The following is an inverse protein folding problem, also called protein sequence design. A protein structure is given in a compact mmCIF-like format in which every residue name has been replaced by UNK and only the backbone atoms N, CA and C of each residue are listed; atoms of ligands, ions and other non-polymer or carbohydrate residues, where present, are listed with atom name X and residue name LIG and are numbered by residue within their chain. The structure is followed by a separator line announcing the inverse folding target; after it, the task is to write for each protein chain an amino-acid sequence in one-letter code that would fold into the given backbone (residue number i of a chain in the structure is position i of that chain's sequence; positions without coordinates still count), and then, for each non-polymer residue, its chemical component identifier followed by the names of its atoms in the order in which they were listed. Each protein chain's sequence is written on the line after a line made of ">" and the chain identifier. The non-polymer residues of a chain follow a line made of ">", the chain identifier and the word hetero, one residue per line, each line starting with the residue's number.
data_IF_727971756750
#
_entry.id   IF_727971756750
#
_cell.length_a   1.000
_cell.length_b   1.000
_cell.length_c   1.000
_cell.angle_alpha   90.00
_cell.angle_beta   90.00
_cell.angle_gamma   90.00
#
_symmetry.space_group_name_H-M   'P 1'
#
loop_
_entity.id
_entity.type
_entity.pdbx_description
1 polymer ?
#
# COMPACT_ATOMS: atom_id res chain seq x y z
N UNK A 1 -27.26 19.48 2.44
CA UNK A 1 -27.02 18.46 3.18
C UNK A 1 -25.81 18.16 2.53
N UNK A 2 -23.93 18.11 2.65
CA UNK A 2 -23.36 17.80 1.91
C UNK A 2 -22.92 16.71 2.61
N UNK A 3 -22.96 15.23 2.83
CA UNK A 3 -21.75 14.84 3.33
C UNK A 3 -20.68 14.54 2.65
N UNK A 4 -19.67 14.30 3.29
CA UNK A 4 -18.03 14.39 3.08
C UNK A 4 -17.85 12.87 3.46
N UNK A 5 -16.77 12.34 2.74
CA UNK A 5 -16.25 10.91 3.41
C UNK A 5 -14.63 11.35 3.64
N UNK A 6 -14.49 10.93 4.78
CA UNK A 6 -12.93 10.79 6.05
C UNK A 6 -11.53 10.18 4.46
N UNK A 7 -11.13 10.86 4.28
CA UNK A 7 -9.67 10.55 3.37
C UNK A 7 -8.76 9.46 4.39
N UNK A 8 -8.95 9.84 5.68
CA UNK A 8 -8.64 8.69 6.81
C UNK A 8 -8.37 7.91 6.39
N UNK A 9 -6.88 6.96 6.31
CA UNK A 9 -7.08 5.32 5.74
C UNK A 9 -7.83 4.44 6.47
N UNK A 10 -8.61 3.68 5.32
CA UNK A 10 -10.02 2.81 6.38
C UNK A 10 -10.91 3.35 7.18
N UNK A 11 -11.08 4.52 7.15
CA UNK A 11 -11.71 5.47 7.91
C UNK A 11 -13.57 5.20 7.27
N UNK A 12 -14.74 4.54 7.82
CA UNK A 12 -15.25 4.44 7.72
C UNK A 12 -16.16 5.91 7.79
N UNK A 13 -15.98 6.71 8.85
CA UNK A 13 -16.89 7.42 9.00
C UNK A 13 -17.19 8.74 7.85
N UNK A 14 -18.06 9.19 7.96
CA UNK A 14 -18.45 9.77 7.30
C UNK A 14 -18.44 11.18 8.30
N UNK A 15 -18.11 12.80 7.48
CA UNK A 15 -18.37 13.83 7.85
C UNK A 15 -19.28 14.55 7.18
N UNK A 16 -20.02 15.84 8.04
CA UNK A 16 -21.97 15.53 8.01
C UNK A 16 -21.53 17.18 7.87
N UNK A 17 -21.36 17.90 7.05
CA UNK A 17 -21.20 19.04 6.67
C UNK A 17 -22.50 20.03 7.09
N UNK A 18 -23.22 20.59 7.37
CA UNK A 18 -24.16 21.16 7.81
C UNK A 18 -24.43 23.07 7.91
N UNK A 19 -24.87 23.54 7.44
CA UNK A 19 -24.82 25.20 7.66
C UNK A 19 -25.70 25.50 8.76
N UNK A 20 -26.72 24.22 9.34
CA UNK A 20 -27.47 24.69 10.56
C UNK A 20 -26.58 24.69 11.85
N UNK A 21 -26.66 25.90 12.76
CA UNK A 21 -25.55 26.05 13.82
C UNK A 21 -25.85 24.91 14.72
N UNK A 22 -24.61 24.22 14.84
CA UNK A 22 -24.54 23.25 16.06
C UNK A 22 -24.47 21.85 15.29
N UNK A 23 -24.75 21.53 13.97
CA UNK A 23 -24.46 20.87 13.50
C UNK A 23 -25.88 20.03 12.97
N UNK A 24 -25.76 18.83 12.15
CA UNK A 24 -27.32 18.34 11.92
C UNK A 24 -27.37 17.20 13.12
N UNK A 25 -28.69 17.43 13.48
CA UNK A 25 -29.39 16.69 14.42
C UNK A 25 -29.02 15.21 14.48
N UNK A 26 -29.44 14.31 13.22
CA UNK A 26 -28.97 12.84 13.41
C UNK A 26 -27.81 12.51 13.28
N UNK A 27 -26.46 12.84 12.96
CA UNK A 27 -25.61 12.97 12.60
C UNK A 27 -24.89 13.04 13.93
N UNK A 28 -25.55 13.98 15.17
CA UNK A 28 -25.28 14.59 16.11
C UNK A 28 -25.31 12.94 17.36
N UNK A 29 -26.88 12.41 16.97
CA UNK A 29 -26.90 11.33 17.68
C UNK A 29 -26.29 9.65 17.82
N UNK A 30 -25.71 10.05 16.18
CA UNK A 30 -24.86 9.10 15.66
C UNK A 30 -23.36 9.21 15.44
N UNK A 31 -22.81 9.48 16.46
CA UNK A 31 -21.19 9.56 16.55
C UNK A 31 -20.51 8.95 16.01
N UNK A 32 -20.20 7.38 16.06
CA UNK A 32 -19.90 6.42 15.51
C UNK A 32 -19.81 6.54 13.69
N UNK A 33 -20.51 7.22 13.55
CA UNK A 33 -21.08 6.79 11.22
C UNK A 33 -20.62 8.34 11.39
N UNK A 34 -20.73 9.53 12.20
CA UNK A 34 -20.84 10.75 11.65
C UNK A 34 -19.77 11.39 12.23
N UNK A 35 -19.44 12.52 11.91
CA UNK A 35 -18.38 13.71 12.11
C UNK A 35 -18.68 15.22 11.81
N UNK A 36 -19.43 15.65 12.73
CA UNK A 36 -19.62 17.38 13.04
C UNK A 36 -18.48 18.22 13.00
N UNK A 37 -17.16 17.71 13.91
CA UNK A 37 -16.22 18.35 13.90
C UNK A 37 -14.94 17.85 12.81
N UNK A 38 -14.59 18.06 12.13
CA UNK A 38 -13.54 17.95 10.69
C UNK A 38 -12.33 19.05 10.30
N UNK A 39 -11.33 18.39 9.91
CA UNK A 39 -9.98 19.19 9.61
C UNK A 39 -9.93 18.81 8.41
N UNK A 40 -9.79 19.96 7.43
CA UNK A 40 -9.59 19.92 6.08
C UNK A 40 -8.03 20.76 5.71
N UNK A 41 -7.45 19.55 4.83
CA UNK A 41 -6.27 19.90 4.10
C UNK A 41 -6.05 21.13 3.15
N UNK A 42 -5.62 22.08 3.69
CA UNK A 42 -5.64 23.31 2.95
C UNK A 42 -4.96 23.47 1.22
N UNK A 43 -4.49 22.25 1.41
CA UNK A 43 -3.29 21.87 -0.10
C UNK A 43 -4.33 20.77 -1.14
N UNK A 44 -4.42 19.45 -0.57
CA UNK A 44 -5.33 18.62 -1.02
C UNK A 44 -6.89 18.71 -0.99
N UNK A 45 -7.25 19.12 -0.28
CA UNK A 45 -8.90 19.51 -0.07
C UNK A 45 -9.24 17.91 0.76
N UNK A 46 -8.83 16.90 1.01
CA UNK A 46 -8.86 16.34 1.78
C UNK A 46 -9.43 16.22 3.26
N UNK A 47 -10.67 16.07 3.49
CA UNK A 47 -11.14 16.22 4.70
C UNK A 47 -11.38 14.73 5.94
N UNK A 48 -11.01 15.19 7.24
CA UNK A 48 -10.57 14.00 8.06
C UNK A 48 -11.27 14.25 9.12
N UNK A 49 -12.25 13.42 9.91
CA UNK A 49 -12.90 13.23 10.56
C UNK A 49 -12.12 13.44 12.12
N UNK A 50 -12.90 14.17 13.33
CA UNK A 50 -12.37 14.16 13.93
C UNK A 50 -11.17 13.57 14.63
N UNK A 51 -11.34 11.66 14.52
CA UNK A 51 -10.65 10.73 15.14
C UNK A 51 -9.67 10.47 14.16
N UNK A 52 -9.83 11.05 13.18
CA UNK A 52 -8.89 10.68 11.79
C UNK A 52 -7.39 12.18 11.95
N UNK A 53 -8.23 13.35 12.30
CA UNK A 53 -7.21 14.21 12.40
C UNK A 53 -8.12 15.18 13.42
N UNK A 54 -8.01 14.78 14.77
CA UNK A 54 -8.27 15.94 16.10
C UNK A 54 -7.94 17.46 15.90
N UNK A 55 -9.30 17.80 15.83
CA UNK A 55 -9.19 19.70 15.76
C UNK A 55 -8.02 20.27 16.11
N UNK A 56 -7.14 20.88 15.40
CA UNK A 56 -6.45 21.31 15.47
C UNK A 56 -6.36 22.64 17.06
N UNK A 57 -7.57 22.79 17.36
CA UNK A 57 -7.64 23.85 18.72
C UNK A 57 -7.06 23.33 19.95
N UNK A 58 -6.87 22.23 20.43
CA UNK A 58 -6.40 21.30 21.69
C UNK A 58 -4.79 21.15 21.68
N UNK A 59 -4.13 21.11 20.90
CA UNK A 59 -2.80 20.68 20.37
C UNK A 59 -1.81 21.84 19.77
N UNK A 60 -0.72 21.85 19.93
CA UNK A 60 0.65 22.94 19.30
C UNK A 60 0.13 22.65 17.69
N UNK A 61 0.65 23.65 17.53
CA UNK A 61 0.91 24.16 16.01
C UNK A 61 1.00 23.05 15.09
N UNK A 62 1.33 22.26 14.48
CA UNK A 62 2.19 21.07 13.95
C UNK A 62 1.57 19.83 14.55
N UNK A 63 0.75 19.41 15.63
CA UNK A 63 0.95 18.18 15.54
C UNK A 63 0.04 17.26 14.97
N UNK A 64 -0.71 17.47 13.88
CA UNK A 64 -1.63 16.59 12.96
C UNK A 64 -1.46 17.74 11.45
N UNK A 65 -0.62 16.63 10.64
CA UNK A 65 -0.76 16.47 9.12
C UNK A 65 -1.62 15.65 8.20
N UNK A 66 -2.18 16.56 7.43
CA UNK A 66 -2.54 15.68 6.32
C UNK A 66 -1.95 14.35 5.97
N UNK A 67 -2.63 13.26 6.13
CA UNK A 67 -2.12 12.32 6.11
C UNK A 67 -1.82 12.14 4.41
N UNK A 68 -2.50 12.47 3.73
CA UNK A 68 -2.34 12.48 1.97
C UNK A 68 -1.40 13.18 1.85
N UNK A 69 -0.70 14.46 2.26
CA UNK A 69 0.18 15.18 1.24
C UNK A 69 1.01 16.10 2.66
N UNK A 70 0.67 15.29 3.63
CA UNK A 70 1.26 16.74 4.56
C UNK A 70 1.48 17.76 5.15
N UNK A 71 0.23 18.39 4.27
CA UNK A 71 -0.25 19.82 4.23
C UNK A 71 -0.61 20.23 5.86
N UNK A 72 -1.28 21.53 5.89
CA UNK A 72 -1.65 21.77 7.40
C UNK A 72 -3.06 21.51 6.94
N UNK A 73 -3.13 20.98 7.93
CA UNK A 73 -4.91 20.72 8.53
C UNK A 73 -5.18 22.02 9.11
N UNK A 74 -6.42 22.58 8.69
CA UNK A 74 -7.10 23.56 9.26
C UNK A 74 -8.74 23.15 9.71
N UNK A 75 -9.25 24.01 10.43
CA UNK A 75 -10.63 23.22 11.12
C UNK A 75 -11.79 23.59 9.87
N UNK A 76 -12.00 22.62 9.66
CA UNK A 76 -13.55 22.51 8.34
C UNK A 76 -14.40 23.02 8.65
N UNK A 77 -14.49 24.32 9.61
CA UNK A 77 -15.80 25.16 9.57
C UNK A 77 -15.29 26.45 9.17
N UNK A 78 -14.22 26.70 9.54
CA UNK A 78 -13.22 27.91 8.72
C UNK A 78 -13.00 28.03 7.18
N UNK A 79 -12.50 26.23 7.57
CA UNK A 79 -12.39 26.23 5.15
C UNK A 79 -13.37 26.72 4.65
N UNK A 80 -14.26 25.74 5.31
CA UNK A 80 -15.61 26.24 4.26
C UNK A 80 -15.94 27.81 4.48
N UNK A 81 -16.18 29.01 5.06
CA UNK A 81 -15.93 29.85 5.46
C UNK A 81 -14.90 30.89 4.73
N UNK A 82 -13.65 30.18 4.21
CA UNK A 82 -12.61 30.93 3.85
C UNK A 82 -11.78 30.00 2.39
N UNK A 83 -11.89 28.84 2.00
CA UNK A 83 -11.75 28.12 0.19
C UNK A 83 -10.05 28.21 0.03
N UNK A 84 -9.12 28.39 0.76
CA UNK A 84 -7.73 28.93 0.42
C UNK A 84 -6.84 28.29 0.58
N UNK A 85 -6.11 27.65 0.06
CA UNK A 85 -4.56 26.94 0.13
C UNK A 85 -3.80 27.83 0.43
N UNK A 86 -2.29 27.86 1.84
CA UNK A 86 -1.61 28.94 1.85
C UNK A 86 -0.61 28.91 0.68
N UNK A 87 -0.03 27.56 -0.03
CA UNK A 87 0.85 27.52 -1.43
C UNK A 87 -0.37 27.20 -2.58
N UNK A 88 -1.22 28.22 -3.02
CA UNK A 88 -2.03 27.53 -4.15
C UNK A 88 -1.29 27.38 -5.47
N UNK A 89 0.09 28.15 -5.68
CA UNK A 89 0.96 27.06 -7.03
C UNK A 89 1.17 26.04 -6.46
N UNK A 90 1.87 25.68 -5.53
CA UNK A 90 2.51 24.70 -5.54
C UNK A 90 1.63 23.57 -6.00
N UNK A 91 0.21 23.38 -5.31
CA UNK A 91 -0.83 22.39 -5.20
C UNK A 91 -1.52 22.51 -6.60
N UNK A 92 -1.41 23.57 -7.55
CA UNK A 92 -1.55 23.55 -8.96
C UNK A 92 -0.13 23.05 -9.92
N UNK A 93 0.96 23.16 -9.42
CA UNK A 93 2.00 22.35 -10.15
C UNK A 93 1.81 20.83 -9.50
N UNK A 94 1.38 20.42 -8.69
CA UNK A 94 1.01 19.19 -8.39
C UNK A 94 -0.07 18.47 -8.98
N UNK A 95 -1.25 19.26 -9.19
CA UNK A 95 -2.06 18.63 -9.90
C UNK A 95 -2.08 18.38 -11.11
N UNK A 96 -1.21 19.44 -12.10
CA UNK A 96 -0.81 19.37 -13.76
C UNK A 96 0.00 18.05 -13.36
N UNK A 97 0.98 18.03 -12.43
CA UNK A 97 2.16 16.32 -12.48
C UNK A 97 1.28 15.35 -12.71
N UNK A 98 -0.04 15.48 -11.81
CA UNK A 98 -0.53 14.25 -11.82
C UNK A 98 -1.52 13.89 -12.77
N UNK A 99 -2.08 15.47 -13.52
CA UNK A 99 -2.58 15.01 -14.94
C UNK A 99 -1.59 14.60 -15.97
N UNK A 100 -0.57 15.25 -16.06
CA UNK A 100 0.59 14.34 -16.83
C UNK A 100 1.52 13.30 -16.71
N UNK A 101 0.93 12.09 -15.50
CA UNK A 101 1.54 11.30 -14.92
C UNK A 101 0.29 10.11 -15.64
N UNK A 102 -0.93 10.54 -15.72
CA UNK A 102 -1.84 9.80 -15.68
C UNK A 102 -2.01 9.95 -17.40
N UNK A 103 -1.72 10.58 -18.38
CA UNK A 103 -1.47 10.78 -19.29
C UNK A 103 -0.19 9.92 -19.80
N UNK A 104 0.79 9.32 -19.29
CA UNK A 104 2.23 8.76 -19.42
C UNK A 104 3.55 9.74 -19.75
N UNK A 105 3.14 10.79 -19.54
CA UNK A 105 4.15 12.15 -19.89
C UNK A 105 4.79 11.81 -18.45
N UNK A 106 5.35 11.06 -18.26
CA UNK A 106 6.16 11.02 -17.02
C UNK A 106 7.05 12.38 -16.59
N UNK A 107 7.95 12.66 -17.83
CA UNK A 107 9.30 13.62 -18.08
C UNK A 107 8.44 14.77 -17.51
N UNK A 108 7.26 14.80 -18.10
CA UNK A 108 6.53 16.71 -17.78
C UNK A 108 6.08 16.46 -16.08
N UNK A 109 5.48 15.09 -15.89
CA UNK A 109 5.53 15.05 -14.49
C UNK A 109 6.22 15.51 -13.25
N UNK A 110 7.59 14.86 -13.62
CA UNK A 110 8.75 15.41 -13.01
C UNK A 110 8.63 16.72 -12.61
N UNK A 111 8.98 17.43 -13.75
CA UNK A 111 9.62 18.43 -13.93
C UNK A 111 8.29 19.51 -13.24
N UNK A 112 7.17 19.39 -13.16
CA UNK A 112 5.89 19.96 -12.97
C UNK A 112 6.18 19.71 -11.02
N UNK A 113 6.90 18.29 -10.75
CA UNK A 113 6.85 17.96 -9.33
C UNK A 113 8.12 18.88 -8.30
N UNK A 114 9.06 18.94 -9.59
CA UNK A 114 10.14 20.05 -9.08
C UNK A 114 9.86 21.15 -8.63
N UNK A 115 8.84 21.71 -9.27
CA UNK A 115 8.25 23.12 -9.16
C UNK A 115 7.53 23.38 -7.97
N UNK A 116 6.72 22.37 -7.85
CA UNK A 116 5.56 22.12 -6.65
C UNK A 116 6.59 21.95 -5.30
N UNK A 117 7.75 21.58 -5.58
CA UNK A 117 9.20 21.20 -3.90
C UNK A 117 9.47 22.63 -4.42
N UNK A 118 9.67 22.72 -4.72
CA UNK A 118 10.44 24.53 -4.88
C UNK A 118 9.76 25.47 -4.17
N UNK A 119 8.04 25.48 -4.53
CA UNK A 119 7.75 26.14 -3.84
C UNK A 119 7.14 25.91 -2.38
N UNK A 120 7.27 24.42 -2.34
CA UNK A 120 6.68 24.09 -0.75
C UNK A 120 7.70 22.91 -0.69
N UNK A 121 9.13 22.37 0.21
CA UNK A 121 9.44 21.81 0.42
C UNK A 121 9.49 20.73 1.24
N UNK A 122 8.07 20.77 2.12
CA UNK A 122 7.42 20.50 3.04
C UNK A 122 6.27 19.23 2.65
N UNK A 123 6.11 19.20 0.79
CA UNK A 123 4.85 18.68 0.49
C UNK A 123 5.11 16.84 0.46
N UNK A 124 5.31 16.54 1.29
CA UNK A 124 5.67 14.44 1.47
C UNK A 124 5.02 13.86 -0.15
N UNK A 125 3.87 14.32 -0.42
CA UNK A 125 2.64 13.58 -1.70
C UNK A 125 3.17 14.25 -3.22
N UNK A 126 3.84 15.17 -3.43
CA UNK A 126 4.88 15.41 -4.22
C UNK A 126 6.18 14.94 -4.46
N UNK A 127 6.80 14.57 -3.60
CA UNK A 127 8.06 13.09 -3.76
C UNK A 127 7.51 11.97 -4.19
N UNK A 128 6.60 11.40 -3.37
CA UNK A 128 6.01 10.33 -3.58
C UNK A 128 5.69 10.10 -4.87
N UNK A 129 4.84 11.41 -5.20
CA UNK A 129 4.51 10.96 -6.92
C UNK A 129 5.68 11.29 -7.84
N UNK A 130 6.79 11.78 -7.35
CA UNK A 130 7.76 12.10 -8.34
C UNK A 130 8.76 10.75 -8.19
N UNK A 131 8.66 9.89 -7.70
CA UNK A 131 9.32 8.70 -6.82
C UNK A 131 8.56 7.95 -8.20
N UNK A 132 7.07 7.58 -8.14
CA UNK A 132 6.36 7.17 -9.12
C UNK A 132 7.08 7.40 -10.37
N UNK A 133 6.47 8.76 -10.83
CA UNK A 133 7.07 8.97 -12.32
C UNK A 133 8.30 8.79 -12.63
N UNK A 134 8.98 8.71 -11.56
CA UNK A 134 10.80 8.49 -12.34
C UNK A 134 11.07 7.18 -12.14
N UNK A 135 10.48 6.13 -11.40
CA UNK A 135 10.15 4.26 -11.57
C UNK A 135 9.84 3.77 -12.99
N UNK A 136 8.66 4.68 -13.11
CA UNK A 136 7.64 5.01 -14.29
C UNK A 136 8.67 5.07 -15.96
N UNK A 137 9.77 6.06 -15.64
CA UNK A 137 10.90 6.41 -16.89
C UNK A 137 11.77 5.09 -16.48
N UNK A 138 12.20 4.00 -15.76
CA UNK A 138 13.22 3.40 -15.28
C UNK A 138 14.39 4.02 -14.45
N UNK A 139 14.10 5.68 -14.34
CA UNK A 139 14.68 5.77 -13.11
C UNK A 139 15.05 5.35 -12.19
N UNK A 140 15.15 4.19 -11.58
CA UNK A 140 14.97 3.52 -10.10
C UNK A 140 15.83 4.05 -8.97
N UNK A 141 17.22 4.54 -9.05
CA UNK A 141 17.71 5.33 -7.99
C UNK A 141 17.14 6.69 -7.60
N UNK A 142 16.56 7.10 -8.80
CA UNK A 142 16.02 8.76 -8.23
C UNK A 142 14.85 8.31 -7.81
N UNK A 143 14.54 7.58 -8.49
CA UNK A 143 12.86 7.19 -7.54
C UNK A 143 13.26 6.72 -6.12
N UNK A 144 14.40 6.07 -6.09
CA UNK A 144 14.47 5.69 -4.62
C UNK A 144 14.50 7.11 -3.72
N UNK A 145 15.51 7.85 -3.94
CA UNK A 145 15.80 9.10 -3.73
C UNK A 145 14.71 10.13 -3.38
N UNK A 146 13.88 9.71 -3.97
CA UNK A 146 12.71 11.11 -4.02
C UNK A 146 11.80 10.18 -3.20
N UNK A 147 11.85 8.78 -2.80
CA UNK A 147 10.85 8.54 -1.85
C UNK A 147 11.67 8.44 -0.09
N UNK A 148 12.68 8.65 -0.37
CA UNK A 148 13.61 8.57 0.68
C UNK A 148 13.33 10.47 1.83
N UNK A 149 12.85 11.21 0.47
CA UNK A 149 12.76 12.55 0.75
C UNK A 149 11.28 12.49 0.56
N UNK A 150 10.19 12.18 0.50
CA UNK A 150 9.11 11.94 1.11
C UNK A 150 8.51 11.21 2.37
N UNK A 151 9.84 10.11 2.76
CA UNK A 151 9.82 9.66 4.11
C UNK A 151 10.06 10.67 5.30
N UNK A 152 11.50 11.54 4.76
CA UNK A 152 12.53 12.25 5.43
C UNK A 152 10.88 13.41 5.74
N UNK A 153 10.48 13.92 4.98
CA UNK A 153 9.23 14.87 5.19
C UNK A 153 8.32 14.65 5.78
N UNK A 154 7.87 13.04 5.86
CA UNK A 154 6.73 12.54 6.46
C UNK A 154 6.95 10.86 6.93
N UNK A 155 7.57 10.62 7.80
CA UNK A 155 7.94 9.30 8.72
C UNK A 155 6.79 8.73 8.70
N UNK A 156 5.67 8.77 8.40
CA UNK A 156 4.53 8.47 8.64
C UNK A 156 3.84 7.59 7.15
N UNK A 157 4.54 7.97 6.22
CA UNK A 157 4.27 7.92 4.65
C UNK A 157 4.12 6.02 4.20
N UNK A 158 3.30 5.62 4.33
CA UNK A 158 3.32 3.64 4.29
C UNK A 158 3.72 3.67 2.71
N UNK A 159 2.60 4.84 1.89
CA UNK A 159 3.20 4.40 0.74
C UNK A 159 4.85 4.74 0.10
N UNK A 160 5.23 6.02 0.35
CA UNK A 160 6.54 6.11 -0.27
C UNK A 160 7.10 4.67 0.34
N UNK A 161 7.22 4.56 1.58
CA UNK A 161 8.00 3.19 1.88
C UNK A 161 7.63 1.76 1.03
N UNK A 162 6.12 1.76 1.14
CA UNK A 162 5.77 0.93 0.18
C UNK A 162 6.30 0.38 -1.25
N UNK A 163 6.22 1.91 -1.91
CA UNK A 163 7.07 2.38 -3.09
C UNK A 163 8.19 2.30 -3.91
N UNK A 164 8.89 2.63 -2.35
CA UNK A 164 10.39 2.43 -2.38
C UNK A 164 11.31 0.96 -2.55
N UNK A 165 10.12 0.12 -1.30
CA UNK A 165 10.28 -1.37 -1.41
C UNK A 165 9.90 -2.49 -2.80
N UNK A 166 8.83 -1.80 -3.13
CA UNK A 166 8.87 -2.31 -4.80
C UNK A 166 9.70 -1.97 -5.74
N UNK A 167 10.34 -0.61 -6.01
CA UNK A 167 11.34 -0.18 -6.47
C UNK A 167 12.59 -0.64 -6.65
N UNK A 168 13.29 -1.16 -5.47
CA UNK A 168 14.14 -2.36 -5.31
C UNK A 168 13.64 -3.57 -5.84
N UNK A 169 12.46 -4.06 -5.98
CA UNK A 169 12.20 -5.16 -6.55
C UNK A 169 13.05 -6.33 -5.75
N UNK A 170 12.75 -7.77 -7.10
CA UNK A 170 13.41 -9.10 -6.66
C UNK A 170 14.89 -8.96 -7.06
N UNK A 171 15.29 -7.85 -7.34
CA UNK A 171 16.88 -7.88 -7.57
C UNK A 171 17.65 -7.25 -6.21
N UNK A 172 16.98 -6.99 -5.20
CA UNK A 172 17.36 -5.96 -4.35
C UNK A 172 16.29 -6.23 -3.04
N UNK A 173 16.44 -8.07 -2.87
CA UNK A 173 15.45 -8.19 -1.54
C UNK A 173 16.06 -8.22 -0.85
N UNK A 174 16.87 -7.92 0.06
CA UNK A 174 17.55 -7.40 1.14
C UNK A 174 16.79 -5.99 1.44
N UNK A 175 17.44 -4.71 0.60
CA UNK A 175 16.47 -3.25 0.60
C UNK A 175 15.26 -3.41 0.64
N UNK A 176 14.91 -3.79 -0.07
CA UNK A 176 13.15 -4.07 -0.14
C UNK A 176 12.72 -4.14 0.85
N UNK A 177 13.27 -5.36 1.39
CA UNK A 177 12.72 -5.77 3.09
C UNK A 177 12.90 -4.47 4.12
N UNK A 178 13.74 -4.26 4.12
CA UNK A 178 14.23 -2.87 4.90
C UNK A 178 12.92 -1.93 5.01
N UNK A 179 12.82 -1.42 3.49
CA UNK A 179 11.45 -0.55 3.26
C UNK A 179 9.76 -1.32 3.52
N UNK A 180 9.66 -2.29 3.36
CA UNK A 180 8.72 -2.66 3.71
C UNK A 180 8.36 -3.34 5.36
N UNK A 181 9.75 -3.45 6.37
CA UNK A 181 9.75 -3.40 7.73
C UNK A 181 9.98 -1.81 8.30
N UNK A 182 9.74 -0.88 7.54
CA UNK A 182 9.54 0.72 7.92
C UNK A 182 8.17 1.00 7.81
N UNK A 183 7.40 0.65 6.55
CA UNK A 183 6.27 0.27 6.17
C UNK A 183 5.25 -0.26 7.49
N UNK A 184 5.70 -1.32 7.86
CA UNK A 184 5.07 -2.69 9.02
C UNK A 184 5.32 -2.17 10.53
N UNK A 185 6.29 -1.07 10.77
CA UNK A 185 6.58 -0.64 11.48
C UNK A 185 5.48 0.68 11.92
N UNK A 186 4.73 1.35 11.03
CA UNK A 186 3.71 2.03 10.98
C UNK A 186 2.53 1.24 10.92
N UNK A 187 2.13 0.33 9.83
CA UNK A 187 0.80 -0.54 9.82
C UNK A 187 1.35 -1.84 9.54
N UNK A 188 1.22 -2.80 11.04
CA UNK A 188 1.10 -4.42 11.06
C UNK A 188 0.50 -5.17 9.91
N UNK A 189 -0.91 -4.44 9.85
CA UNK A 189 -1.42 -5.26 8.80
C UNK A 189 -1.19 -5.12 7.66
N UNK A 190 0.03 -4.35 7.07
CA UNK A 190 0.07 -3.90 5.48
C UNK A 190 0.51 -6.21 5.14
N UNK A 191 -0.43 -6.31 4.13
CA UNK A 191 -0.33 -7.65 3.98
C UNK A 191 0.89 -7.83 2.84
N UNK A 192 1.05 -6.49 1.65
CA UNK A 192 1.88 -7.14 0.65
C UNK A 192 3.63 -7.10 1.83
N UNK A 193 3.90 -6.14 2.70
CA UNK A 193 4.90 -6.37 3.39
C UNK A 193 5.27 -7.33 3.94
N UNK A 194 4.00 -8.14 4.46
CA UNK A 194 4.40 -9.39 5.49
C UNK A 194 4.37 -10.73 4.06
N UNK A 195 3.66 -10.59 3.17
CA UNK A 195 4.28 -11.53 2.04
C UNK A 195 5.93 -11.52 1.77
N UNK A 196 6.19 -10.09 1.44
CA UNK A 196 7.47 -9.96 1.12
C UNK A 196 8.63 -10.08 1.86
N UNK A 197 8.42 -10.33 3.34
CA UNK A 197 9.09 -10.70 4.19
C UNK A 197 9.38 -12.35 4.52
N UNK A 198 8.44 -13.11 4.13
CA UNK A 198 7.73 -14.30 4.36
C UNK A 198 8.84 -14.79 2.94
N UNK A 199 8.73 -14.56 1.65
CA UNK A 199 9.28 -14.57 0.45
C UNK A 199 11.13 -14.41 0.69
N UNK A 200 11.35 -13.20 1.41
CA UNK A 200 12.78 -12.99 1.34
C UNK A 200 13.75 -13.61 2.87
N UNK A 201 12.88 -13.83 3.85
CA UNK A 201 13.25 -15.02 4.60
C UNK A 201 13.29 -16.60 3.92
N UNK A 202 12.46 -17.34 3.24
CA UNK A 202 12.38 -18.05 2.40
C UNK A 202 13.45 -18.14 1.51
N UNK A 203 14.27 -17.21 0.60
CA UNK A 203 15.50 -16.80 -0.26
C UNK A 203 16.92 -16.98 0.96
N UNK A 204 16.61 -16.76 1.98
CA UNK A 204 17.83 -16.54 2.97
C UNK A 204 18.18 -17.33 3.55
N UNK A 205 17.24 -18.89 3.20
CA UNK A 205 17.12 -19.70 3.80
C UNK A 205 16.75 -19.99 4.85
N UNK A 206 16.04 -18.91 5.60
CA UNK A 206 15.18 -19.13 7.12
C UNK A 206 13.90 -19.95 6.89
N UNK A 207 13.63 -20.90 6.73
CA UNK A 207 12.59 -21.38 6.60
C UNK A 207 11.41 -21.55 7.42
N UNK A 208 11.74 -21.77 8.68
CA UNK A 208 10.65 -21.87 9.85
C UNK A 208 10.65 -20.73 9.63
N UNK A 209 11.12 -19.33 10.18
CA UNK A 209 10.64 -18.27 10.21
C UNK A 209 9.54 -17.30 8.80
N UNK A 210 10.09 -18.24 7.74
CA UNK A 210 9.34 -17.73 6.73
C UNK A 210 7.97 -17.97 6.43
N UNK A 211 8.10 -19.26 7.38
CA UNK A 211 6.72 -20.21 7.59
C UNK A 211 5.59 -19.21 8.34
N UNK A 212 6.30 -18.92 9.54
CA UNK A 212 5.77 -18.34 10.84
C UNK A 212 5.27 -17.08 10.36
N UNK A 213 6.21 -16.04 9.31
CA UNK A 213 5.67 -14.90 8.34
C UNK A 213 4.36 -14.88 7.90
N UNK A 214 4.95 -15.80 6.99
CA UNK A 214 3.23 -16.50 6.02
C UNK A 214 2.10 -16.35 7.03
N UNK A 215 1.95 -17.49 7.94
CA UNK A 215 1.12 -17.92 8.62
C UNK A 215 0.16 -16.49 9.23
N UNK A 216 0.82 -15.29 9.39
CA UNK A 216 0.59 -14.43 10.21
C UNK A 216 -0.45 -13.61 8.96
N UNK A 217 0.84 -13.62 7.85
CA UNK A 217 0.05 -12.90 6.61
C UNK A 217 -1.32 -13.94 6.58
N UNK A 218 -1.77 -14.87 6.52
CA UNK A 218 -2.68 -15.72 6.01
C UNK A 218 -3.89 -15.34 7.12
N UNK A 219 -3.48 -15.26 8.39
CA UNK A 219 -4.40 -14.64 9.33
C UNK A 219 -4.49 -13.47 9.07
N UNK A 220 -3.79 -13.04 9.32
CA UNK A 220 -3.99 -11.04 8.57
C UNK A 220 -5.37 -11.10 7.80
N UNK A 221 -5.01 -11.54 6.50
CA UNK A 221 -5.96 -11.98 5.41
C UNK A 221 -7.41 -12.40 5.27
N UNK A 222 -7.39 -13.50 6.28
CA UNK A 222 -8.18 -14.07 6.84
C UNK A 222 -9.50 -12.99 7.40
N UNK A 223 -8.86 -12.45 8.51
CA UNK A 223 -9.84 -11.55 9.21
C UNK A 223 -9.60 -10.25 8.28
N UNK A 224 -10.18 -10.31 7.05
CA UNK A 224 -9.67 -9.53 6.06
C UNK A 224 -10.40 -7.87 6.11
N UNK A 225 -9.01 -7.88 7.59
CA UNK A 225 -8.74 -6.31 8.07
C UNK A 225 -7.45 -6.14 7.88
N UNK A 226 -6.94 -5.57 6.44
CA UNK A 226 -5.64 -5.76 6.14
C UNK A 226 -5.36 -4.54 5.21
N UNK A 227 -4.74 -3.54 5.31
CA UNK A 227 -4.20 -2.58 4.33
C UNK A 227 -3.16 -3.21 2.97
N UNK A 228 -3.70 -2.24 1.81
CA UNK A 228 -2.75 -2.64 0.94
C UNK A 228 -3.29 -3.63 -0.02
N UNK A 229 -2.74 -3.47 -1.78
CA UNK A 229 -4.01 -4.19 -2.63
C UNK A 229 -2.45 -5.43 -2.92
N UNK A 230 -3.36 -7.10 -2.70
CA UNK A 230 -2.46 -8.18 -2.99
C UNK A 230 -3.38 -8.58 -4.10
N UNK A 231 -3.73 -8.83 -5.34
CA UNK A 231 -3.84 -9.36 -6.58
C UNK A 231 -3.85 -10.94 -5.92
N UNK A 232 -4.99 -11.16 -6.15
CA UNK A 232 -5.33 -12.60 -5.59
C UNK A 232 -4.24 -13.04 -4.41
N UNK A 233 -4.30 -12.46 -3.54
CA UNK A 233 -4.14 -12.57 -1.99
C UNK A 233 -3.86 -13.84 -1.30
N UNK A 234 -5.06 -14.63 -1.43
CA UNK A 234 -5.01 -16.01 -0.82
C UNK A 234 -4.44 -17.16 -1.46
N UNK A 235 -4.30 -16.92 -2.92
CA UNK A 235 -3.34 -17.43 -3.79
C UNK A 235 -1.91 -17.28 -3.74
N UNK A 236 -1.33 -16.13 -3.23
CA UNK A 236 0.16 -15.88 -3.72
C UNK A 236 0.47 -16.54 -1.83
N UNK A 237 -0.13 -15.91 -0.94
CA UNK A 237 -0.13 -16.12 0.66
C UNK A 237 0.35 -17.81 0.45
N UNK A 238 -0.83 -18.55 0.06
CA UNK A 238 -0.80 -20.16 0.32
C UNK A 238 0.13 -20.50 -1.03
N UNK A 239 0.78 -19.83 -2.30
CA UNK A 239 1.85 -20.52 -3.07
C UNK A 239 2.66 -19.72 -2.53
N UNK A 240 3.38 -18.67 -1.91
CA UNK A 240 4.64 -18.54 -0.90
C UNK A 240 5.10 -19.58 0.35
N UNK A 241 3.84 -19.92 0.74
CA UNK A 241 3.50 -21.33 1.90
C UNK A 241 3.87 -22.10 1.44
N UNK A 242 3.45 -22.60 0.42
CA UNK A 242 3.95 -24.04 -0.72
C UNK A 242 5.64 -24.30 -0.49
N UNK A 243 5.94 -23.18 -1.15
CA UNK A 243 7.28 -23.04 -1.46
C UNK A 243 8.38 -23.04 -0.41
N UNK A 244 7.94 -22.18 0.82
CA UNK A 244 7.95 -22.47 1.99
C UNK A 244 8.28 -24.30 2.37
N UNK A 245 7.42 -24.71 2.51
CA UNK A 245 6.79 -25.98 3.02
C UNK A 245 7.31 -26.69 1.97
N UNK A 246 8.01 -26.88 1.13
CA UNK A 246 8.66 -27.86 0.04
C UNK A 246 10.19 -27.96 0.35
N UNK A 247 10.84 -26.65 0.40
CA UNK A 247 11.87 -26.40 1.34
C UNK A 247 12.64 -26.81 2.45
N UNK A 248 11.00 -27.50 3.51
CA UNK A 248 11.24 -27.87 4.53
C UNK A 248 11.01 -29.52 4.44
N UNK A 249 11.07 -29.92 3.49
CA UNK A 249 11.07 -31.11 3.40
C UNK A 249 9.19 -31.51 3.38
N UNK A 250 8.64 -30.79 4.10
CA UNK A 250 6.95 -31.26 4.65
C UNK A 250 6.10 -30.95 3.07
N UNK A 251 6.39 -32.11 2.49
CA UNK A 251 5.82 -32.02 1.14
C UNK A 251 3.98 -32.56 1.12
N UNK A 252 4.17 -33.56 2.23
CA UNK A 252 2.01 -33.53 2.40
C UNK A 252 1.87 -31.90 2.46
N UNK A 253 1.74 -31.23 3.33
CA UNK A 253 1.84 -29.91 4.32
C UNK A 253 1.81 -28.93 2.75
N UNK A 254 2.67 -29.00 1.85
CA UNK A 254 3.07 -27.97 0.55
C UNK A 254 1.99 -28.46 -0.13
N UNK A 255 1.75 -30.10 -0.51
CA UNK A 255 0.13 -30.18 -1.72
C UNK A 255 -1.03 -29.39 -1.03
N UNK A 256 -1.14 -29.73 0.41
CA UNK A 256 -2.44 -28.70 0.78
C UNK A 256 -2.32 -26.84 0.78
N UNK A 257 -1.31 -26.84 1.12
CA UNK A 257 -0.89 -25.55 0.58
C UNK A 257 -1.38 -24.63 -0.77
N UNK A 258 -0.68 -25.80 -2.07
CA UNK A 258 -0.39 -25.52 -3.13
C UNK A 258 -1.91 -25.61 -4.18
N UNK A 259 -2.77 -26.13 -3.31
CA UNK A 259 -3.86 -27.15 -3.73
C UNK A 259 -4.81 -25.47 -3.49
N UNK A 260 -4.78 -24.50 -2.48
CA UNK A 260 -5.69 -23.62 -2.13
C UNK A 260 -5.23 -22.60 -2.57
N UNK A 261 -3.77 -22.50 -3.38
CA UNK A 261 -3.09 -21.64 -4.41
C UNK A 261 -3.52 -21.55 -5.48
N UNK A 262 -4.09 -22.75 -6.21
CA UNK A 262 -4.32 -23.14 -7.72
C UNK A 262 -5.82 -22.67 -7.34
N UNK A 263 -6.88 -22.86 -6.27
CA UNK A 263 -8.05 -22.55 -6.29
C UNK A 263 -8.11 -21.46 -6.34
N UNK A 264 -7.78 -20.57 -5.98
CA UNK A 264 -7.23 -19.30 -5.68
C UNK A 264 -7.03 -18.47 -6.27
N UNK A 265 -6.55 -18.43 -7.28
CA UNK A 265 -5.99 -17.72 -8.08
C UNK A 265 -5.75 -17.80 -9.91
N UNK A 266 -4.84 -17.48 -10.57
CA UNK A 266 -4.86 -17.12 -11.94
C UNK A 266 -3.29 -18.84 -12.05
N UNK A 267 -4.03 -19.58 -13.07
CA UNK A 267 -2.67 -20.59 -13.67
C UNK A 267 -1.50 -19.71 -13.46
N UNK A 268 -0.85 -20.72 -12.44
CA UNK A 268 0.75 -20.18 -12.02
C UNK A 268 1.73 -21.15 -12.26
N UNK A 269 2.18 -21.58 -13.23
CA UNK A 269 3.41 -22.70 -13.62
C UNK A 269 4.61 -22.91 -12.67
N UNK A 270 4.35 -21.54 -11.37
CA UNK A 270 5.58 -21.67 -9.98
C UNK A 270 4.87 -22.88 -9.35
N UNK A 271 3.08 -22.30 -9.23
CA UNK A 271 2.57 -23.62 -8.19
C UNK A 271 2.83 -24.97 -9.24
N UNK A 272 2.31 -25.51 -10.20
CA UNK A 272 2.01 -26.61 -10.86
C UNK A 272 3.57 -27.05 -10.03
N UNK A 273 4.76 -26.18 -10.72
CA UNK A 273 6.69 -26.94 -10.29
C UNK A 273 6.32 -27.30 -8.82
N UNK A 274 6.01 -26.18 -8.14
CA UNK A 274 6.09 -26.97 -6.62
C UNK A 274 4.87 -28.06 -5.86
N UNK A 275 3.96 -27.98 -6.41
CA UNK A 275 3.30 -29.60 -6.69
C UNK A 275 3.97 -30.29 -7.36
N UNK A 276 4.56 -30.26 -8.23
CA UNK A 276 5.25 -31.86 -8.80
C UNK A 276 6.47 -32.34 -8.10
N UNK A 277 7.17 -31.01 -7.84
CA UNK A 277 8.33 -31.55 -6.32
C UNK A 277 7.83 -32.45 -5.41
N UNK A 278 6.81 -31.86 -4.60
CA UNK A 278 6.26 -32.84 -3.67
C UNK A 278 5.91 -33.48 -3.82
N UNK A 279 4.83 -34.12 -4.76
CA UNK A 279 4.43 -34.85 -5.56
C UNK A 279 5.46 -36.08 -6.02
N UNK A 280 6.94 -35.66 -6.24
CA UNK A 280 8.55 -36.43 -6.41
C UNK A 280 8.64 -37.11 -5.24
N UNK A 281 8.95 -36.49 -4.51
CA UNK A 281 9.51 -36.22 -3.24
C UNK A 281 8.79 -37.18 -2.18
N UNK A 282 7.45 -37.29 -3.08
CA UNK A 282 6.49 -38.86 -2.12
C UNK A 282 6.55 -39.58 -2.67
N UNK A 283 7.14 -40.10 -4.25
CA UNK A 283 7.19 -40.90 -4.81
C UNK A 283 5.70 -40.98 -5.48
N UNK A 284 4.89 -39.97 -5.89
CA UNK A 284 3.73 -39.97 -6.13
C UNK A 284 4.37 -39.96 -8.01
N UNK A 285 4.81 -40.46 -8.58
CA UNK A 285 5.30 -40.18 -9.42
C UNK A 285 4.49 -40.29 -10.82
N UNK A 286 3.48 -40.58 -10.91
CA UNK A 286 2.83 -40.67 -12.02
C UNK A 286 1.43 -39.21 -12.07
N UNK A 287 1.18 -39.19 -10.86
CA UNK A 287 0.66 -37.59 -10.52
C UNK A 287 1.52 -36.47 -10.57
N UNK A 288 2.87 -36.63 -10.27
CA UNK A 288 3.69 -35.74 -10.47
C UNK A 288 3.91 -35.44 -12.38
N UNK A 289 4.30 -36.36 -13.09
CA UNK A 289 4.04 -36.54 -14.28
C UNK A 289 3.08 -35.88 -15.09
N UNK A 290 1.75 -36.00 -14.42
CA UNK A 290 0.59 -35.46 -14.75
C UNK A 290 0.68 -33.90 -14.66
N UNK A 291 1.30 -33.51 -13.69
CA UNK A 291 1.23 -31.98 -12.92
C UNK A 291 2.31 -31.14 -13.99
N UNK A 292 3.35 -31.81 -14.35
CA UNK A 292 4.69 -31.42 -14.98
C UNK A 292 3.97 -31.06 -16.68
N UNK A 293 2.84 -31.27 -17.07
CA UNK A 293 2.21 -31.68 -18.53
C UNK A 293 1.43 -30.26 -18.19
N UNK A 294 0.86 -30.32 -17.03
CA UNK A 294 0.02 -28.75 -16.67
C UNK A 294 0.81 -27.48 -16.77
N UNK A 295 2.13 -28.05 -15.92
CA UNK A 295 2.82 -26.48 -15.76
C UNK A 295 3.57 -26.26 -17.08
N UNK A 296 3.65 -27.40 -18.16
CA UNK A 296 4.50 -26.42 -19.23
C UNK A 296 3.37 -25.89 -20.03
N UNK A 297 1.95 -26.61 -19.80
CA UNK A 297 1.02 -25.65 -20.59
C UNK A 297 0.57 -24.18 -20.03
N UNK A 298 0.89 -24.29 -18.93
CA UNK A 298 0.63 -22.73 -18.05
C UNK A 298 1.90 -21.84 -18.72
N UNK A 299 3.36 -22.41 -18.57
CA UNK A 299 4.25 -21.75 -19.04
C UNK A 299 4.12 -21.26 -20.58
N UNK A 300 3.77 -22.30 -21.14
CA UNK A 300 3.41 -21.71 -23.06
C UNK A 300 2.30 -20.49 -23.04
N UNK A 301 1.16 -20.20 -22.02
CA UNK A 301 0.09 -19.58 -22.32
C UNK A 301 0.62 -17.94 -21.63
N UNK A 302 1.61 -18.41 -20.72
CA UNK A 302 2.42 -16.93 -20.11
C UNK A 302 3.28 -15.98 -21.28
N UNK A 303 3.70 -16.97 -22.04
CA UNK A 303 4.98 -16.21 -23.32
C UNK A 303 4.02 -15.90 -23.88
N UNK A 304 2.66 -15.80 -24.57
CA UNK A 304 2.13 -15.48 -25.77
C UNK A 304 1.05 -13.81 -25.15
#
# INVERSE_FOLDING_TARGET
>A
MAVLYCAGYGCPRSISVSAIPGGNPYALENPEDFSVVYSVCVDCKAHFCDRCAPAARDKPRGAVRCRKCTGELVDGQEWERSGKSRYPEAVLRYNEAAKHRNDGDNGRAVAALDKAIALRPGFAAAYTLKGLALRDLGRHPDAVAAFDMAISVDPLNIEAMAEKGWTFGQQQPVQALAAYEMAMAVEPRFLLAQLVRATVLNTLGRYEEALRAVDQAIAIEQRKRYVGTVNYARSRLFGTKAMILVNLGRNEECLAAVDISIDSGPDSALNYQVKALALERLGRLEEARSIRRIEEQARRRSET
#
